data_IF_780713297161
#
_entry.id   IF_780713297161
#
_cell.length_a   1.000
_cell.length_b   1.000
_cell.length_c   1.000
_cell.angle_alpha   90.00
_cell.angle_beta   90.00
_cell.angle_gamma   90.00
#
_symmetry.space_group_name_H-M   'P 1'
#
loop_
_entity.id
_entity.type
_entity.pdbx_description
1 polymer ?
#
# COMPACT_ATOMS: atom_id res chain seq x y z
N UNK A 1 18.46 11.58 22.14
CA UNK A 1 18.99 10.74 21.23
C UNK A 1 18.04 11.14 20.56
N UNK A 2 18.26 12.09 19.31
CA UNK A 2 17.21 12.14 18.47
C UNK A 2 17.40 11.43 16.64
N UNK A 3 16.22 10.32 16.59
CA UNK A 3 16.58 9.89 16.05
C UNK A 3 15.99 10.29 14.61
N UNK A 4 16.69 11.25 14.01
CA UNK A 4 16.01 11.69 12.33
C UNK A 4 16.09 10.57 11.66
N UNK A 5 15.13 9.90 11.04
CA UNK A 5 15.51 8.75 10.27
C UNK A 5 14.58 9.59 8.61
N UNK A 6 15.80 10.02 8.39
CA UNK A 6 16.18 10.41 6.93
C UNK A 6 15.67 9.48 6.28
N UNK A 7 14.49 8.78 5.60
CA UNK A 7 13.60 7.65 4.34
C UNK A 7 13.94 8.58 3.28
N UNK A 8 15.11 8.13 2.64
CA UNK A 8 15.41 8.83 1.11
C UNK A 8 14.75 7.70 0.22
N UNK A 9 13.66 8.34 0.24
CA UNK A 9 12.44 7.81 -0.65
C UNK A 9 13.00 8.41 -1.70
N UNK A 10 13.64 7.58 -2.62
CA UNK A 10 13.81 7.21 -4.13
C UNK A 10 12.84 7.98 -4.87
N UNK A 11 11.89 8.79 -4.55
CA UNK A 11 11.24 9.48 -5.53
C UNK A 11 11.43 9.02 -7.12
N UNK A 12 11.25 8.72 -7.66
CA UNK A 12 11.90 8.94 -9.41
C UNK A 12 11.07 9.75 -10.02
N UNK A 13 11.88 10.94 -10.29
CA UNK A 13 10.74 12.30 -11.52
C UNK A 13 10.29 11.71 -11.94
N UNK A 14 8.96 12.24 -12.42
CA UNK A 14 8.48 12.04 -13.48
C UNK A 14 9.45 12.61 -14.60
N UNK A 15 9.06 11.66 -15.64
CA UNK A 15 9.76 11.28 -17.23
C UNK A 15 9.13 12.40 -17.85
N UNK A 16 8.91 13.78 -17.93
CA UNK A 16 8.52 14.40 -19.16
C UNK A 16 9.37 15.05 -19.81
N UNK A 17 8.56 15.06 -21.15
CA UNK A 17 9.33 15.58 -22.31
C UNK A 17 9.06 17.34 -22.28
N UNK A 18 9.74 17.73 -22.88
CA UNK A 18 9.62 18.96 -22.66
C UNK A 18 8.90 19.87 -23.31
N UNK A 19 8.18 19.80 -24.45
CA UNK A 19 7.07 19.78 -24.99
C UNK A 19 5.98 19.70 -25.28
N UNK A 20 5.18 18.93 -24.14
CA UNK A 20 3.60 18.24 -23.82
C UNK A 20 2.73 18.75 -22.98
N UNK A 21 2.00 19.82 -22.94
CA UNK A 21 0.81 20.34 -21.96
C UNK A 21 -0.01 19.43 -21.09
N UNK A 22 0.64 17.37 -21.38
CA UNK A 22 -0.07 16.77 -20.37
C UNK A 22 0.60 16.09 -19.08
N UNK A 23 -0.15 16.15 -17.81
CA UNK A 23 0.44 16.19 -16.96
C UNK A 23 1.10 15.07 -16.94
N UNK A 24 2.42 15.05 -16.52
CA UNK A 24 3.18 13.65 -16.38
C UNK A 24 2.55 12.66 -15.44
N UNK A 25 3.40 10.96 -16.01
CA UNK A 25 2.98 10.09 -15.16
C UNK A 25 3.84 9.60 -13.98
N UNK A 26 3.98 9.23 -12.97
CA UNK A 26 4.97 8.57 -12.16
C UNK A 26 5.06 6.92 -12.28
N UNK A 27 6.56 6.57 -12.68
CA UNK A 27 6.89 5.07 -13.21
C UNK A 27 6.36 4.71 -11.79
N UNK A 28 5.24 4.22 -11.43
CA UNK A 28 5.17 3.15 -10.22
C UNK A 28 4.91 1.49 -10.24
N UNK A 29 5.46 1.62 -9.62
CA UNK A 29 5.60 -0.16 -10.14
C UNK A 29 4.06 -0.98 -9.69
N UNK A 30 3.39 -2.35 -10.33
CA UNK A 30 2.64 -2.01 -9.81
C UNK A 30 1.92 -2.66 -8.59
N UNK A 31 3.26 -3.87 -7.97
CA UNK A 31 2.79 -4.04 -7.04
C UNK A 31 3.20 -3.37 -5.72
N UNK A 32 3.41 -2.17 -5.73
CA UNK A 32 3.91 -1.39 -4.51
C UNK A 32 3.17 -0.24 -3.77
N UNK A 33 1.59 -0.11 -5.20
CA UNK A 33 0.43 0.38 -4.24
C UNK A 33 0.11 0.81 -3.45
N UNK A 34 -0.24 -0.22 -2.57
CA UNK A 34 -0.57 -0.83 -1.49
C UNK A 34 0.23 -0.18 -0.16
N UNK A 35 1.62 0.32 -0.44
CA UNK A 35 2.88 0.82 0.34
C UNK A 35 1.93 1.86 0.12
N UNK A 36 2.35 2.78 -1.56
CA UNK A 36 2.18 4.15 -1.42
C UNK A 36 1.11 4.78 -0.40
N UNK A 37 -0.32 3.95 -0.46
CA UNK A 37 -1.39 4.38 0.15
C UNK A 37 -1.28 4.37 1.53
N UNK A 38 -1.17 3.15 2.24
CA UNK A 38 -0.31 3.17 3.67
C UNK A 38 0.20 4.68 3.85
N UNK A 39 0.99 4.70 3.58
CA UNK A 39 2.06 5.71 4.01
C UNK A 39 1.27 7.23 3.94
N UNK A 40 0.75 7.34 2.43
CA UNK A 40 0.01 8.49 2.51
C UNK A 40 -1.33 8.64 3.39
N UNK A 41 -1.71 7.21 4.23
CA UNK A 41 -2.68 7.10 5.09
C UNK A 41 -2.29 7.55 7.14
N UNK A 42 -1.06 6.89 6.53
CA UNK A 42 -0.28 7.25 8.33
C UNK A 42 0.19 8.54 8.60
N UNK A 43 0.15 9.73 7.32
CA UNK A 43 0.34 10.93 7.16
C UNK A 43 -0.62 11.25 7.02
N UNK A 44 -1.70 11.11 6.75
CA UNK A 44 -3.19 11.99 6.59
C UNK A 44 -3.33 12.89 7.92
N UNK A 45 -3.62 14.40 7.80
CA UNK A 45 -4.21 15.44 8.55
C UNK A 45 -5.33 14.83 9.45
N UNK A 46 -6.51 14.14 8.78
CA UNK A 46 -7.43 13.40 9.29
C UNK A 46 -7.36 11.81 10.06
N UNK A 47 -6.20 11.83 9.96
CA UNK A 47 -5.89 10.55 11.47
C UNK A 47 -6.38 10.73 12.39
N UNK A 48 -6.89 9.61 13.01
CA UNK A 48 -7.55 9.79 14.58
C UNK A 48 -6.92 8.41 15.03
N UNK A 49 -6.53 8.24 16.12
CA UNK A 49 -6.53 6.90 16.98
C UNK A 49 -7.63 6.34 18.14
N UNK A 50 -8.27 7.51 18.06
CA UNK A 50 -10.15 7.17 18.82
C UNK A 50 -10.60 6.64 17.68
N UNK A 51 -11.19 5.32 18.19
CA UNK A 51 -12.46 4.31 17.27
C UNK A 51 -13.36 5.41 16.96
N UNK A 52 -13.76 6.04 18.23
CA UNK A 52 -14.94 6.64 18.22
C UNK A 52 -15.70 7.52 17.18
N UNK A 53 -14.24 8.54 16.54
CA UNK A 53 -14.44 9.71 16.18
C UNK A 53 -13.81 9.22 14.44
N UNK A 54 -13.75 7.73 14.31
CA UNK A 54 -12.88 6.79 12.98
C UNK A 54 -14.09 6.88 12.38
N UNK A 55 -14.28 7.92 10.84
CA UNK A 55 -14.61 7.45 9.78
C UNK A 55 -15.18 6.28 9.20
N UNK A 56 -13.87 5.30 8.71
CA UNK A 56 -13.57 4.04 8.57
C UNK A 56 -12.02 3.70 9.15
N UNK A 57 -12.32 2.49 9.16
CA UNK A 57 -11.01 1.11 9.42
C UNK A 57 -9.94 0.57 8.65
N UNK A 58 -8.68 1.26 8.45
CA UNK A 58 -7.65 0.63 7.42
C UNK A 58 -7.00 -0.38 7.88
N UNK A 59 -7.45 -1.54 7.17
CA UNK A 59 -6.35 -2.51 7.71
C UNK A 59 -5.08 -2.74 6.41
N UNK A 60 -3.88 -2.27 6.51
CA UNK A 60 -2.89 -2.25 6.01
C UNK A 60 -2.67 -4.04 5.51
N UNK A 61 -2.82 -4.30 4.22
CA UNK A 61 -2.44 -5.39 3.51
C UNK A 61 -1.48 -5.81 2.40
N UNK A 62 -0.27 -6.20 2.01
CA UNK A 62 0.59 -5.91 1.31
C UNK A 62 0.73 -7.17 0.36
N UNK A 63 -0.84 -7.55 0.02
CA UNK A 63 -1.08 -8.55 -0.88
C UNK A 63 -0.31 -8.37 -2.69
N UNK A 64 -0.09 -7.30 -2.85
CA UNK A 64 -0.01 -6.99 -4.39
C UNK A 64 1.83 -7.69 -3.87
N UNK A 65 2.74 -6.98 -3.08
CA UNK A 65 4.18 -7.93 -2.56
C UNK A 65 4.09 -9.36 -2.78
N UNK A 66 3.49 -10.22 -1.83
CA UNK A 66 3.35 -10.92 -1.97
C UNK A 66 2.76 -12.16 -3.57
N UNK A 67 2.08 -11.18 -4.20
CA UNK A 67 1.59 -11.66 -5.58
C UNK A 67 2.57 -11.25 -6.74
N UNK A 68 3.44 -10.63 -5.95
CA UNK A 68 4.76 -10.23 -6.81
C UNK A 68 5.29 -11.43 -6.87
N UNK A 69 5.49 -11.97 -5.51
CA UNK A 69 6.38 -13.56 -5.53
C UNK A 69 6.05 -14.63 -6.03
N UNK A 70 4.44 -14.85 -6.00
CA UNK A 70 4.23 -15.83 -6.35
C UNK A 70 3.00 -15.48 -8.05
N UNK A 71 3.37 -14.98 -8.78
CA UNK A 71 2.96 -14.69 -9.84
C UNK A 71 2.73 -15.71 -10.77
N UNK A 72 3.75 -16.13 -10.88
CA UNK A 72 3.75 -17.17 -11.73
C UNK A 72 3.58 -18.74 -11.31
N UNK A 73 2.64 -18.67 -10.20
CA UNK A 73 2.61 -20.11 -9.61
C UNK A 73 1.20 -20.88 -10.52
N UNK A 74 1.39 -21.69 -10.89
CA UNK A 74 0.42 -22.55 -11.69
C UNK A 74 -1.15 -22.45 -10.67
N UNK A 75 -0.93 -22.50 -9.73
CA UNK A 75 -1.73 -23.40 -8.55
C UNK A 75 -2.35 -21.90 -7.77
N UNK A 76 -3.73 -21.51 -8.14
CA UNK A 76 -4.70 -20.99 -7.87
C UNK A 76 -4.51 -20.63 -6.49
N UNK A 77 -4.67 -21.65 -5.68
CA UNK A 77 -5.25 -21.78 -4.24
C UNK A 77 -4.16 -21.34 -3.29
N UNK A 78 -2.92 -21.93 -3.92
CA UNK A 78 -1.40 -21.02 -3.24
C UNK A 78 -1.27 -19.74 -3.44
N UNK A 79 -1.71 -19.26 -4.31
CA UNK A 79 -1.55 -17.80 -4.97
C UNK A 79 -2.50 -16.89 -4.07
N UNK A 80 -3.55 -17.47 -3.33
CA UNK A 80 -4.48 -16.36 -2.93
C UNK A 80 -4.57 -16.95 -1.84
N UNK A 81 -3.97 -17.65 -1.19
CA UNK A 81 -4.14 -18.01 0.19
C UNK A 81 -4.07 -17.12 1.16
N UNK A 82 -3.07 -16.04 1.31
CA UNK A 82 -3.12 -15.03 1.64
C UNK A 82 -4.07 -14.14 2.00
N UNK A 83 -5.19 -14.01 0.80
CA UNK A 83 -5.79 -13.18 0.85
C UNK A 83 -6.86 -13.74 2.07
N UNK A 84 -7.57 -15.64 1.70
CA UNK A 84 -8.26 -16.23 2.66
C UNK A 84 -7.47 -16.13 3.88
N UNK A 85 -6.66 -16.48 4.29
CA UNK A 85 -6.13 -16.02 5.59
C UNK A 85 -6.72 -14.74 6.18
N UNK A 86 -6.31 -13.72 5.73
CA UNK A 86 -6.79 -12.42 5.66
C UNK A 86 -8.44 -12.09 6.17
N UNK A 87 -8.91 -12.65 5.09
CA UNK A 87 -10.65 -12.59 5.29
C UNK A 87 -11.15 -13.63 6.83
N UNK A 88 -10.24 -14.91 6.73
CA UNK A 88 -10.17 -15.34 7.89
C UNK A 88 -10.27 -14.66 9.38
N UNK A 89 -9.12 -14.17 9.57
CA UNK A 89 -8.32 -13.04 10.33
C UNK A 89 -9.68 -12.11 10.77
N UNK A 90 -10.11 -11.62 9.72
CA UNK A 90 -10.59 -10.06 10.04
C UNK A 90 -12.39 -10.90 10.09
N UNK A 91 -12.45 -11.94 9.66
CA UNK A 91 -13.99 -12.54 10.37
C UNK A 91 -13.46 -12.88 12.04
N UNK A 92 -12.82 -13.24 12.30
CA UNK A 92 -12.29 -13.80 13.71
C UNK A 92 -12.47 -12.81 14.62
N UNK A 93 -12.12 -11.48 14.13
CA UNK A 93 -11.89 -9.81 14.87
C UNK A 93 -13.30 -9.92 15.51
N UNK A 94 -13.06 -9.46 16.94
CA UNK A 94 -14.32 -8.76 17.48
C UNK A 94 -14.84 -7.21 17.54
N UNK A 95 -14.27 -7.01 16.71
CA UNK A 95 -14.45 -5.35 16.06
C UNK A 95 -15.85 -4.84 16.85
#
# INVERSE_FOLDING_TARGET
MHYSKTVKTSISTPTCAPSTTTPCWFATHQFIVEMIIHARLENHPCRTWDPSKALLFYVPFYGGLYSSTVFRETNHTLRNSLAIDLVEFLQSQQW
#
